data_IF_945730640283
#
_entry.id   IF_945730640283
#
_cell.length_a   1.000
_cell.length_b   1.000
_cell.length_c   1.000
_cell.angle_alpha   90.00
_cell.angle_beta   90.00
_cell.angle_gamma   90.00
#
_symmetry.space_group_name_H-M   'P 1'
#
loop_
_entity.id
_entity.type
_entity.pdbx_description
1 polymer ?
#
# COMPACT_ATOMS: atom_id res chain seq x y z
N UNK A 1 4.97 -9.87 17.46
CA UNK A 1 5.72 -9.03 15.80
C UNK A 1 4.67 -7.86 16.58
N UNK A 2 3.49 -7.57 16.52
CA UNK A 2 2.37 -6.57 16.41
C UNK A 2 3.16 -5.28 17.59
N UNK A 3 3.12 -6.04 18.21
CA UNK A 3 3.69 -5.10 20.21
C UNK A 3 4.64 -4.33 19.66
N UNK A 4 5.65 -5.05 19.11
CA UNK A 4 6.75 -4.44 18.47
C UNK A 4 7.05 -3.03 17.46
N UNK A 5 5.61 -3.39 16.58
CA UNK A 5 5.49 -2.32 15.64
C UNK A 5 4.53 -1.64 16.45
N UNK A 6 3.95 -1.58 17.41
CA UNK A 6 3.21 -0.25 17.76
C UNK A 6 3.43 0.77 17.35
N UNK A 7 2.75 1.68 17.21
CA UNK A 7 2.53 3.37 16.90
C UNK A 7 3.82 3.53 15.67
N UNK A 8 4.15 2.20 14.96
CA UNK A 8 4.88 2.54 13.73
C UNK A 8 3.87 2.47 12.57
N UNK A 9 4.77 3.36 11.53
CA UNK A 9 4.78 3.12 10.31
C UNK A 9 5.32 2.19 9.31
N UNK A 10 4.80 0.80 8.56
CA UNK A 10 6.22 0.41 7.82
C UNK A 10 5.50 0.56 6.24
N UNK A 11 6.66 1.09 5.45
CA UNK A 11 6.01 1.11 4.15
C UNK A 11 6.98 0.57 3.09
N UNK A 12 6.68 -0.15 1.72
CA UNK A 12 7.51 -0.86 1.15
C UNK A 12 7.39 0.07 -0.21
N UNK A 13 8.28 0.32 -0.50
CA UNK A 13 8.38 0.74 -2.08
C UNK A 13 8.97 0.28 -3.07
N UNK A 14 8.63 -0.27 -4.55
CA UNK A 14 9.06 -0.98 -5.24
C UNK A 14 8.44 -1.13 -5.98
N UNK A 15 9.12 -2.51 -6.81
CA UNK A 15 8.53 -3.37 -8.07
C UNK A 15 7.21 -4.19 -7.47
N UNK A 16 6.94 -5.33 -8.08
CA UNK A 16 6.49 -6.35 -7.77
C UNK A 16 6.79 -6.97 -6.42
N UNK A 17 8.10 -7.18 -6.41
CA UNK A 17 8.62 -7.89 -5.07
C UNK A 17 8.26 -7.71 -3.95
N UNK A 18 8.66 -5.47 -3.92
CA UNK A 18 8.08 -5.36 -2.94
C UNK A 18 6.89 -5.14 -2.31
N UNK A 19 5.74 -5.60 -3.57
CA UNK A 19 4.31 -6.20 -3.53
C UNK A 19 3.68 -7.05 -2.53
N UNK A 20 4.81 -8.23 -3.32
CA UNK A 20 4.11 -9.23 -2.61
C UNK A 20 5.18 -9.28 -1.16
N UNK A 21 6.08 -8.76 -1.17
CA UNK A 21 6.45 -8.68 0.31
C UNK A 21 5.80 -8.53 1.73
N UNK A 22 4.48 -6.81 0.82
CA UNK A 22 3.86 -5.97 1.45
C UNK A 22 2.77 -7.07 2.08
N UNK A 23 2.21 -7.81 0.84
CA UNK A 23 1.26 -8.61 1.04
C UNK A 23 1.50 -9.84 1.78
N UNK A 24 2.58 -10.73 2.23
CA UNK A 24 3.25 -11.34 3.16
C UNK A 24 2.62 -10.90 4.55
N UNK A 25 3.38 -10.12 4.35
CA UNK A 25 3.57 -9.37 5.95
C UNK A 25 2.25 -9.23 6.67
N UNK A 26 1.08 -8.43 5.36
CA UNK A 26 0.18 -7.57 6.13
C UNK A 26 -0.65 -9.37 6.48
N UNK A 27 -0.85 -10.43 5.77
CA UNK A 27 -1.44 -11.98 5.49
C UNK A 27 -1.10 -12.21 7.43
N UNK A 28 0.34 -11.92 7.73
CA UNK A 28 0.57 -12.68 8.92
C UNK A 28 0.28 -11.74 10.10
N UNK A 29 0.78 -10.34 9.57
CA UNK A 29 -0.17 -9.42 11.11
C UNK A 29 -1.47 -9.45 11.12
N UNK A 30 -2.61 -9.94 9.88
CA UNK A 30 -3.91 -10.32 10.33
C UNK A 30 -4.36 -11.42 11.14
N UNK A 31 -3.43 -12.39 10.96
CA UNK A 31 -3.70 -13.65 11.50
C UNK A 31 -3.26 -13.50 12.22
N UNK A 32 -2.34 -12.91 13.26
CA UNK A 32 -1.48 -12.31 14.20
C UNK A 32 -2.67 -11.20 15.11
N UNK A 33 -3.60 -10.98 14.64
CA UNK A 33 -4.35 -9.85 15.08
C UNK A 33 -5.23 -10.38 16.09
N UNK A 34 -5.70 -9.84 16.98
CA UNK A 34 -6.72 -9.90 17.95
C UNK A 34 -8.18 -9.58 17.30
N UNK A 35 -8.31 -8.18 17.39
CA UNK A 35 -9.36 -8.30 16.63
C UNK A 35 -9.35 -7.93 15.20
N UNK A 36 -9.66 -8.74 14.62
CA UNK A 36 -9.93 -8.25 12.98
C UNK A 36 -10.44 -7.24 12.09
N UNK A 37 -11.74 -7.38 12.87
CA UNK A 37 -12.84 -6.60 12.88
C UNK A 37 -12.03 -4.75 12.62
N UNK A 38 -11.25 -4.85 13.34
CA UNK A 38 -10.63 -3.42 13.47
C UNK A 38 -9.31 -2.81 12.45
N UNK A 39 -9.35 -3.99 11.22
CA UNK A 39 -8.27 -3.72 10.23
C UNK A 39 -9.09 -3.46 9.35
N UNK A 40 -7.96 -2.13 8.48
CA UNK A 40 -9.07 -1.77 7.34
C UNK A 40 -8.37 -1.07 6.30
N UNK A 41 -8.48 -1.00 5.08
CA UNK A 41 -7.76 0.04 4.39
C UNK A 41 -8.23 1.47 4.23
N UNK A 42 -6.98 2.57 4.44
CA UNK A 42 -7.25 3.43 5.53
C UNK A 42 -7.79 3.98 4.02
N UNK A 43 -8.13 4.32 2.73
CA UNK A 43 -8.01 4.93 1.69
C UNK A 43 -9.21 5.07 1.09
N UNK A 44 -9.79 3.97 1.92
CA UNK A 44 -11.20 3.79 1.02
C UNK A 44 -11.81 3.14 0.00
N UNK A 45 -10.72 3.26 -0.72
CA UNK A 45 -10.93 2.68 -2.19
C UNK A 45 -10.23 1.34 -2.78
N UNK A 46 -11.10 0.78 -3.72
CA UNK A 46 -10.91 -0.66 -3.99
C UNK A 46 -9.09 -0.98 -4.14
N UNK A 47 -8.83 -2.21 -3.36
CA UNK A 47 -7.39 -2.59 -3.55
C UNK A 47 -7.48 -3.26 -4.77
N UNK A 48 -6.75 -2.81 -6.08
CA UNK A 48 -6.60 -2.74 -7.49
C UNK A 48 -5.36 -3.28 -7.82
N UNK A 49 -4.84 -4.62 -8.71
CA UNK A 49 -3.10 -4.77 -8.80
C UNK A 49 -2.53 -3.52 -9.39
N UNK A 50 -3.35 -2.93 -10.17
CA UNK A 50 -2.31 -1.28 -10.54
C UNK A 50 -2.40 -0.31 -9.82
N UNK A 51 -3.07 -0.36 -8.49
CA UNK A 51 -3.24 1.08 -7.95
C UNK A 51 -1.54 1.22 -7.16
N UNK A 52 -1.33 2.25 -7.43
CA UNK A 52 0.25 2.93 -7.01
C UNK A 52 0.43 3.04 -5.72
N UNK A 53 -0.60 2.93 -4.76
CA UNK A 53 -0.39 3.24 -3.73
C UNK A 53 -1.54 2.61 -2.62
N UNK A 54 -1.13 1.68 -1.74
CA UNK A 54 -1.91 0.57 -0.60
C UNK A 54 -1.77 0.96 0.96
N UNK A 55 -2.56 0.82 1.79
CA UNK A 55 -2.66 1.23 3.22
C UNK A 55 -3.68 0.21 4.48
N UNK A 56 -2.67 -0.21 4.85
CA UNK A 56 -3.83 -0.83 6.00
C UNK A 56 -3.09 -0.55 6.99
N UNK A 57 -4.44 0.09 8.01
CA UNK A 57 -4.23 0.23 9.26
C UNK A 57 -4.53 -0.98 10.45
N UNK A 58 -3.89 -1.15 11.60
CA UNK A 58 -4.47 -1.93 12.39
C UNK A 58 -4.46 -1.05 13.69
N UNK A 59 -5.48 -1.01 14.03
CA UNK A 59 -6.22 0.17 15.09
C UNK A 59 -5.60 -0.02 16.79
N UNK A 60 -6.07 -1.21 16.57
CA UNK A 60 -5.22 -1.93 18.50
C UNK A 60 -3.98 -1.56 18.45
N UNK A 61 -3.18 -1.54 17.85
CA UNK A 61 -1.45 -1.16 18.03
C UNK A 61 -0.82 -0.10 17.14
N UNK A 62 -2.55 0.81 16.80
CA UNK A 62 -1.91 1.99 15.68
C UNK A 62 -0.60 2.13 14.78
N UNK A 63 -0.68 0.81 13.72
CA UNK A 63 0.57 0.36 12.92
C UNK A 63 -0.41 0.46 11.45
N UNK A 64 0.67 1.25 10.67
CA UNK A 64 0.02 1.25 8.97
C UNK A 64 1.15 0.69 8.79
N UNK A 65 0.40 -0.20 7.59
CA UNK A 65 1.79 -0.97 6.39
C UNK A 65 1.08 -0.61 5.20
N UNK A 66 2.10 -0.06 4.35
CA UNK A 66 2.01 0.77 3.29
C UNK A 66 2.53 0.11 2.11
N UNK A 67 1.90 0.08 0.89
CA UNK A 67 2.88 0.12 -0.35
C UNK A 67 2.97 1.05 -1.04
N UNK A 68 3.84 1.79 -1.91
CA UNK A 68 4.03 2.47 -2.59
C UNK A 68 5.07 1.90 -4.02
N UNK A 69 4.51 2.14 -5.14
CA UNK A 69 4.63 1.12 -6.75
C UNK A 69 5.65 2.39 -7.04
N UNK A 70 6.93 2.35 -6.91
CA UNK A 70 7.98 2.74 -7.50
C UNK A 70 8.95 1.89 -8.35
N UNK A 71 9.05 1.03 -8.77
CA UNK A 71 9.62 0.22 -9.73
C UNK A 71 11.38 0.03 -10.25
N UNK A 72 11.69 1.74 -9.88
CA UNK A 72 12.75 2.32 -10.41
C UNK A 72 13.46 2.94 -9.06
N UNK A 73 12.19 3.15 -8.19
CA UNK A 73 12.92 3.91 -6.73
C UNK A 73 13.28 5.28 -7.25
N UNK A 74 13.64 5.65 -8.74
CA UNK A 74 13.82 6.85 -9.17
C UNK A 74 12.52 8.13 -9.34
N UNK A 75 13.05 9.28 -9.08
CA UNK A 75 12.22 10.26 -9.48
C UNK A 75 11.98 10.38 -10.99
N UNK A 76 11.22 10.16 -11.31
CA UNK A 76 11.11 10.66 -12.83
C UNK A 76 11.08 12.04 -13.35
N UNK A 77 12.22 12.37 -13.89
CA UNK A 77 12.23 13.80 -13.99
C UNK A 77 11.80 14.14 -15.87
N UNK A 78 11.65 15.31 -16.02
CA UNK A 78 11.91 15.78 -17.33
C UNK A 78 12.63 15.15 -18.77
N UNK A 79 12.17 14.82 -19.78
CA UNK A 79 12.96 14.26 -20.57
C UNK A 79 13.78 15.07 -21.01
N UNK A 80 15.03 14.43 -21.58
CA UNK A 80 16.18 14.64 -21.86
C UNK A 80 16.01 15.66 -22.73
N UNK A 81 16.55 17.41 -23.37
CA UNK A 81 16.64 17.90 -24.42
C UNK A 81 16.27 16.72 -25.78
N UNK A 82 15.78 17.18 -26.59
CA UNK A 82 16.14 16.01 -27.96
C UNK A 82 15.52 14.72 -27.84
N UNK A 83 14.63 14.80 -26.90
CA UNK A 83 13.65 12.93 -27.01
C UNK A 83 12.53 13.37 -27.98
N UNK A 84 12.26 11.97 -28.91
CA UNK A 84 11.75 12.02 -29.89
C UNK A 84 10.12 12.21 -29.42
N UNK A 85 9.27 12.61 -30.25
CA UNK A 85 8.21 12.98 -30.42
C UNK A 85 7.47 11.35 -29.63
N UNK A 86 6.85 11.81 -29.16
CA UNK A 86 6.25 10.00 -28.57
C UNK A 86 6.88 9.72 -27.44
N UNK A 87 7.94 9.87 -26.71
CA UNK A 87 8.51 8.71 -25.89
C UNK A 87 7.54 8.94 -24.97
N UNK A 88 7.24 8.17 -24.26
CA UNK A 88 6.08 7.79 -23.17
C UNK A 88 6.91 7.26 -21.94
N UNK A 89 7.22 8.24 -21.29
CA UNK A 89 7.22 7.18 -19.63
C UNK A 89 6.43 6.52 -18.82
N UNK A 90 7.40 5.92 -18.19
CA UNK A 90 6.60 5.35 -16.95
C UNK A 90 5.92 6.52 -16.28
N UNK A 91 4.38 6.40 -15.45
CA UNK A 91 3.94 7.53 -14.60
C UNK A 91 4.30 6.83 -13.60
N UNK A 92 5.03 7.43 -12.31
CA UNK A 92 4.96 7.24 -10.91
C UNK A 92 5.84 8.33 -10.38
N UNK A 93 5.20 9.08 -9.58
CA UNK A 93 5.16 10.03 -8.46
C UNK A 93 4.93 9.84 -7.02
N UNK A 94 6.52 9.13 -6.80
CA UNK A 94 6.29 9.38 -5.29
C UNK A 94 5.58 10.36 -4.65
N UNK A 95 4.69 9.84 -4.24
CA UNK A 95 4.20 11.21 -3.15
C UNK A 95 5.12 12.26 -2.02
N UNK A 96 4.98 12.88 -1.85
CA UNK A 96 5.56 13.79 -0.58
C UNK A 96 4.80 12.90 0.32
N UNK A 97 6.27 12.40 1.86
CA UNK A 97 5.54 11.82 2.73
C UNK A 97 4.57 12.33 3.62
N UNK A 98 3.98 13.53 3.35
CA UNK A 98 3.38 14.67 4.41
C UNK A 98 1.65 14.67 3.59
N UNK A 99 1.29 14.33 2.84
CA UNK A 99 -0.01 14.50 2.49
C UNK A 99 -1.16 12.96 2.38
N UNK A 100 -1.32 13.16 3.96
CA UNK A 100 -2.37 12.19 4.13
C UNK A 100 -3.80 13.17 4.69
N UNK A 101 -4.50 13.37 3.71
CA UNK A 101 -5.94 14.03 3.88
C UNK A 101 -6.92 13.10 4.66
N UNK A 102 -7.28 13.31 5.87
CA UNK A 102 -8.59 12.98 6.54
C UNK A 102 -9.64 12.34 5.64
N UNK A 103 -10.22 11.24 4.98
CA UNK A 103 -11.28 10.89 4.50
C UNK A 103 -11.87 10.01 5.60
N UNK A 104 -13.08 10.32 5.99
CA UNK A 104 -13.85 9.32 7.04
C UNK A 104 -14.73 8.47 6.15
N UNK A 105 -14.58 7.57 6.37
CA UNK A 105 -15.47 6.46 5.40
C UNK A 105 -15.58 5.00 6.45
N UNK A 106 -16.65 4.99 7.32
CA UNK A 106 -16.99 3.78 7.75
C UNK A 106 -17.85 2.83 6.81
N UNK A 107 -17.32 1.02 6.66
CA UNK A 107 -18.19 0.31 6.68
C UNK A 107 -17.75 -1.21 6.76
N UNK A 108 -19.10 -1.94 7.62
CA UNK A 108 -19.15 -2.97 8.05
C UNK A 108 -18.47 -4.01 7.44
N UNK A 109 -17.44 -5.27 7.67
CA UNK A 109 -18.36 -6.38 7.81
C UNK A 109 -16.63 -7.42 8.06
N UNK A 110 -16.77 -8.48 8.67
CA UNK A 110 -15.76 -9.42 9.19
C UNK A 110 -14.91 -10.06 8.19
N UNK A 111 -14.78 -9.52 6.87
CA UNK A 111 -14.08 -10.00 5.90
C UNK A 111 -12.86 -9.60 6.20
N UNK A 112 -11.75 -9.71 5.51
CA UNK A 112 -10.27 -9.33 5.28
C UNK A 112 -10.56 -8.70 4.41
N UNK A 113 -10.09 -7.19 4.73
CA UNK A 113 -10.07 -6.48 3.17
C UNK A 113 -9.75 -6.84 2.07
N UNK A 114 -10.32 -6.68 1.16
CA UNK A 114 -10.42 -7.71 -0.34
C UNK A 114 -8.92 -7.35 -0.64
N UNK A 115 -7.98 -7.91 -0.44
CA UNK A 115 -6.62 -8.45 -0.89
C UNK A 115 -6.79 -9.63 -2.30
N UNK A 116 -8.03 -10.59 -1.73
CA UNK A 116 -8.10 -11.52 -2.14
C UNK A 116 -8.30 -11.32 -4.05
N UNK A 117 -8.34 -10.45 -4.57
CA UNK A 117 -7.79 -10.38 -6.42
C UNK A 117 -6.08 -10.99 -6.45
N UNK A 118 -5.61 -11.01 -5.29
CA UNK A 118 -3.77 -11.07 -5.67
C UNK A 118 -3.60 -12.53 -4.87
N UNK A 119 -4.30 -12.74 -4.23
CA UNK A 119 -3.71 -14.35 -3.66
C UNK A 119 -4.50 -15.45 -4.50
N UNK A 120 -5.47 -14.92 -5.17
CA UNK A 120 -6.59 -16.39 -5.67
C UNK A 120 -5.68 -16.86 -7.36
N UNK A 121 -4.43 -16.63 -7.43
CA UNK A 121 -3.87 -17.16 -8.48
C UNK A 121 -2.35 -17.91 -8.16
N UNK A 122 -2.39 -18.63 -7.64
CA UNK A 122 -1.84 -19.72 -7.41
C UNK A 122 -2.74 -21.57 -7.23
#
# INVERSE_FOLDING_TARGET
MLERSRNKRILFVGDSIGRNQWESLVCMLWDASVNRTEVFEKNGSPISKHKGFLSIFYEEYNLTVEYYRAPFLVAIGRPPPNSPAGFRRPSASIPHIGTLASGSAGMSSSSMPDIGGIATRY
#
